data_IF_932776616437
#
_entry.id   IF_932776616437
#
_cell.length_a   1.000
_cell.length_b   1.000
_cell.length_c   1.000
_cell.angle_alpha   90.00
_cell.angle_beta   90.00
_cell.angle_gamma   90.00
#
_symmetry.space_group_name_H-M   'P 1'
#
loop_
_entity.id
_entity.type
_entity.pdbx_description
1 polymer ?
#
# COMPACT_ATOMS: atom_id res chain seq x y z
N UNK A 1 39.34 8.49 43.45
CA UNK A 1 41.08 7.93 43.75
C UNK A 1 41.96 9.48 43.50
N UNK A 2 41.05 10.34 42.66
CA UNK A 2 42.21 11.39 42.32
C UNK A 2 41.49 12.56 43.50
N UNK A 3 39.80 12.29 43.97
CA UNK A 3 39.72 13.25 45.05
C UNK A 3 40.49 13.07 46.28
N UNK A 4 41.26 12.09 46.07
CA UNK A 4 41.68 11.38 47.46
C UNK A 4 43.03 11.58 47.64
N UNK A 5 44.00 12.13 46.98
CA UNK A 5 44.67 13.09 46.85
C UNK A 5 45.95 12.24 45.79
N UNK A 6 45.35 10.95 45.08
CA UNK A 6 46.08 10.49 44.34
C UNK A 6 46.34 11.62 42.48
N UNK A 7 47.88 11.46 42.36
CA UNK A 7 47.48 12.11 40.73
C UNK A 7 46.78 11.52 39.88
N UNK A 8 46.28 12.23 38.71
CA UNK A 8 45.61 11.57 37.63
C UNK A 8 46.14 10.39 37.20
N UNK A 9 47.13 10.75 36.61
CA UNK A 9 48.45 9.44 35.96
C UNK A 9 48.66 8.14 37.17
N UNK A 10 48.60 8.41 38.28
CA UNK A 10 48.87 7.28 39.12
C UNK A 10 47.45 6.82 39.32
N UNK A 11 45.91 7.50 39.27
CA UNK A 11 44.83 6.54 39.29
C UNK A 11 44.60 6.35 38.07
N UNK A 12 44.71 6.60 36.78
CA UNK A 12 44.80 6.08 35.39
C UNK A 12 45.42 4.45 35.71
N UNK A 13 46.75 4.76 35.64
CA UNK A 13 47.51 3.47 36.04
C UNK A 13 46.81 2.28 36.42
N UNK A 14 46.64 2.44 37.81
CA UNK A 14 45.72 1.53 38.49
C UNK A 14 44.49 0.94 38.42
N UNK A 15 44.00 2.02 37.55
CA UNK A 15 42.45 1.63 36.59
C UNK A 15 42.79 0.81 34.81
N UNK A 16 43.62 0.81 34.82
CA UNK A 16 44.10 0.72 33.49
C UNK A 16 43.36 1.35 32.13
N UNK A 17 43.07 2.15 32.68
CA UNK A 17 42.85 3.21 31.84
C UNK A 17 43.40 4.58 31.08
N UNK A 18 43.90 4.57 29.45
CA UNK A 18 44.65 6.00 29.09
C UNK A 18 43.90 7.34 29.41
N UNK A 19 45.19 7.92 29.69
CA UNK A 19 44.53 9.01 30.02
C UNK A 19 43.55 10.09 28.80
N UNK A 20 43.74 9.67 27.55
CA UNK A 20 42.89 10.01 26.45
C UNK A 20 41.39 9.53 26.51
N UNK A 21 41.55 8.02 26.89
CA UNK A 21 39.94 7.81 26.80
C UNK A 21 39.14 8.87 28.08
N UNK A 22 40.60 8.84 29.29
CA UNK A 22 39.90 9.44 30.30
C UNK A 22 39.19 11.17 30.08
N UNK A 23 40.15 11.81 29.18
CA UNK A 23 39.97 13.11 28.54
C UNK A 23 38.70 13.31 27.63
N UNK A 24 37.92 12.26 26.65
CA UNK A 24 37.39 12.26 25.48
C UNK A 24 36.33 12.99 26.08
N UNK A 25 36.04 13.77 25.52
CA UNK A 25 34.67 14.39 25.51
C UNK A 25 33.31 14.40 24.36
N UNK A 26 32.44 13.31 24.27
CA UNK A 26 31.60 13.31 23.49
C UNK A 26 30.93 14.67 22.44
N UNK A 27 31.78 14.67 21.04
CA UNK A 27 31.56 15.74 20.57
C UNK A 27 29.75 15.76 20.88
N UNK A 28 29.34 17.05 20.32
CA UNK A 28 27.59 17.44 20.08
C UNK A 28 26.88 17.00 19.26
N UNK A 29 26.22 15.87 19.26
CA UNK A 29 25.16 15.90 18.65
C UNK A 29 24.35 16.56 17.46
N UNK A 30 25.21 16.86 16.38
CA UNK A 30 24.61 17.92 15.28
C UNK A 30 23.30 17.66 14.38
N UNK A 31 22.71 16.06 14.97
CA UNK A 31 21.69 15.91 14.40
C UNK A 31 20.24 15.85 14.93
N UNK A 32 20.23 16.86 16.01
CA UNK A 32 19.25 16.66 16.76
C UNK A 32 18.46 17.82 16.46
N UNK A 33 18.72 18.81 15.87
CA UNK A 33 17.81 20.18 15.46
C UNK A 33 17.19 19.53 13.86
N UNK A 34 17.87 18.55 13.25
CA UNK A 34 17.54 18.28 12.11
C UNK A 34 16.66 16.87 12.04
N UNK A 35 16.95 16.01 13.32
CA UNK A 35 15.52 15.45 13.83
C UNK A 35 14.15 15.62 13.90
N UNK A 36 14.28 16.74 14.82
CA UNK A 36 12.94 17.35 15.18
C UNK A 36 12.42 18.39 14.15
N UNK A 37 13.15 18.73 13.34
CA UNK A 37 12.47 19.11 11.89
C UNK A 37 11.68 17.81 11.05
N UNK A 38 12.62 16.77 11.12
CA UNK A 38 11.86 15.32 10.71
C UNK A 38 10.87 15.27 11.37
N UNK A 39 10.37 14.84 12.74
CA UNK A 39 9.44 14.60 13.62
C UNK A 39 8.45 15.74 13.12
N UNK A 40 8.48 16.80 13.13
CA UNK A 40 7.34 18.00 13.06
C UNK A 40 7.14 17.91 11.34
N UNK A 41 7.91 17.72 10.70
CA UNK A 41 7.22 17.01 8.81
C UNK A 41 6.44 15.92 9.09
N UNK A 42 6.62 14.94 9.97
CA UNK A 42 6.29 13.68 9.47
C UNK A 42 4.62 13.62 10.39
N UNK A 43 4.74 14.19 11.47
CA UNK A 43 3.64 14.64 12.40
C UNK A 43 3.10 15.49 11.65
N UNK A 44 2.84 16.84 10.88
CA UNK A 44 2.33 17.14 9.75
C UNK A 44 1.59 16.35 8.75
N UNK A 45 2.63 15.38 8.14
CA UNK A 45 1.86 14.64 6.94
C UNK A 45 2.23 13.24 7.78
N UNK A 46 1.30 12.40 8.30
CA UNK A 46 1.49 10.93 8.50
C UNK A 46 1.82 9.67 7.99
N UNK A 47 1.46 10.16 6.13
CA UNK A 47 1.40 9.66 5.18
C UNK A 47 2.84 9.16 4.38
N UNK A 48 3.16 10.89 4.70
CA UNK A 48 4.89 10.22 3.96
C UNK A 48 6.06 9.81 4.25
N UNK A 49 7.10 8.78 3.76
CA UNK A 49 7.74 7.95 4.25
C UNK A 49 9.14 9.16 4.14
N UNK A 50 9.97 8.28 4.34
CA UNK A 50 11.03 8.75 4.59
C UNK A 50 11.59 9.74 3.05
N UNK A 51 11.30 9.02 1.80
CA UNK A 51 12.11 10.17 0.67
C UNK A 51 11.02 10.90 0.76
N UNK A 52 9.29 11.22 0.71
CA UNK A 52 8.90 11.92 0.61
C UNK A 52 9.01 13.36 1.72
N UNK A 53 9.54 13.03 3.04
CA UNK A 53 10.18 14.05 4.05
C UNK A 53 11.45 14.93 3.55
N UNK A 54 12.23 14.02 2.55
CA UNK A 54 14.00 14.13 1.89
C UNK A 54 13.25 15.42 1.34
N UNK A 55 12.13 15.14 0.51
CA UNK A 55 11.70 16.04 -1.03
C UNK A 55 11.54 17.14 0.10
N UNK A 56 10.28 17.33 1.03
CA UNK A 56 10.39 18.69 1.82
C UNK A 56 11.31 19.03 2.72
N UNK A 57 12.29 18.71 2.63
CA UNK A 57 13.52 19.44 3.45
C UNK A 57 14.16 19.75 2.51
N UNK A 58 14.41 19.35 1.21
CA UNK A 58 14.65 20.36 -0.05
C UNK A 58 14.14 21.23 -0.45
N UNK A 59 12.97 21.04 -0.28
CA UNK A 59 11.85 22.11 -0.72
C UNK A 59 12.02 23.09 0.58
N UNK A 60 12.14 22.92 1.53
CA UNK A 60 12.42 24.53 2.57
C UNK A 60 13.97 24.98 2.48
N UNK A 61 15.20 24.16 1.75
CA UNK A 61 16.31 24.77 1.63
C UNK A 61 17.01 24.12 2.23
N UNK A 62 16.59 22.45 2.99
CA UNK A 62 18.00 21.89 3.65
C UNK A 62 18.69 20.73 2.61
N UNK A 63 19.94 21.10 2.30
CA UNK A 63 20.72 20.48 1.62
C UNK A 63 20.82 19.18 2.64
N UNK A 64 20.15 18.23 2.82
CA UNK A 64 20.68 17.19 3.76
C UNK A 64 21.05 15.85 2.69
N UNK A 65 21.53 14.79 2.88
CA UNK A 65 21.95 13.17 1.63
C UNK A 65 20.54 12.67 2.41
N UNK A 66 19.85 12.42 1.64
CA UNK A 66 18.91 11.09 1.90
C UNK A 66 18.85 10.36 2.61
N UNK A 67 20.07 9.22 2.41
CA UNK A 67 20.49 8.46 3.47
C UNK A 67 20.64 8.85 4.81
N UNK A 68 20.95 10.74 5.23
CA UNK A 68 21.07 11.01 6.46
C UNK A 68 19.69 11.22 7.30
N UNK A 69 18.53 11.60 6.23
CA UNK A 69 17.36 11.54 6.69
C UNK A 69 16.57 10.01 6.83
N UNK A 70 16.96 8.79 6.08
CA UNK A 70 16.19 7.56 6.35
C UNK A 70 16.98 7.04 7.75
N UNK A 71 18.46 7.35 7.75
CA UNK A 71 18.82 7.14 9.10
C UNK A 71 18.31 7.27 10.81
N UNK A 72 17.51 8.82 10.22
CA UNK A 72 17.32 9.86 11.78
C UNK A 72 15.85 9.22 11.55
N UNK A 73 14.83 9.13 10.30
CA UNK A 73 13.90 8.64 10.31
C UNK A 73 13.50 7.35 10.90
N UNK A 74 14.29 6.52 10.57
CA UNK A 74 14.17 4.87 11.42
C UNK A 74 14.70 5.25 12.96
N UNK A 75 15.89 6.04 13.20
CA UNK A 75 15.97 6.12 14.86
C UNK A 75 14.81 6.71 15.27
N UNK A 76 14.12 8.12 14.98
CA UNK A 76 13.02 8.39 15.40
C UNK A 76 11.45 7.46 15.43
N UNK A 77 11.28 5.95 14.90
CA UNK A 77 10.38 5.07 15.03
C UNK A 77 9.76 5.66 14.39
N UNK A 78 10.09 6.49 13.05
CA UNK A 78 8.66 7.11 12.19
C UNK A 78 7.75 6.03 10.71
N UNK A 79 8.24 4.86 11.00
CA UNK A 79 8.25 4.15 9.95
C UNK A 79 6.49 3.94 9.79
N UNK A 80 6.17 4.40 8.15
CA UNK A 80 4.59 4.37 8.12
C UNK A 80 4.22 2.78 8.03
N UNK A 81 3.57 2.50 9.02
CA UNK A 81 2.73 1.39 9.00
C UNK A 81 2.04 0.43 7.74
N UNK A 82 2.72 -0.27 7.15
CA UNK A 82 1.91 -0.59 5.56
C UNK A 82 0.61 -1.40 6.00
N UNK A 83 -0.93 -0.72 5.58
CA UNK A 83 -1.83 -1.47 5.91
C UNK A 83 -1.96 -2.64 5.13
N UNK A 84 -1.68 -4.14 5.94
CA UNK A 84 -2.02 -5.33 5.41
C UNK A 84 -3.69 -5.04 4.83
N UNK A 85 -3.95 -5.57 3.78
CA UNK A 85 -5.39 -6.03 2.96
C UNK A 85 -6.04 -7.19 4.14
N UNK A 86 -7.15 -6.89 4.66
CA UNK A 86 -7.62 -7.90 5.38
C UNK A 86 -7.54 -9.32 4.36
N UNK A 87 -7.42 -10.46 4.47
CA UNK A 87 -7.51 -11.70 3.85
C UNK A 87 -9.22 -11.81 4.86
N UNK A 88 -10.42 -12.10 3.49
CA UNK A 88 -11.35 -12.05 4.14
C UNK A 88 -11.22 -13.85 4.02
N UNK A 89 -11.44 -14.56 4.66
CA UNK A 89 -11.62 -15.58 5.22
C UNK A 89 -12.66 -16.50 4.31
N UNK A 90 -12.12 -17.35 3.51
CA UNK A 90 -12.80 -18.22 2.34
C UNK A 90 -14.00 -18.74 3.09
N UNK A 91 -15.34 -18.58 2.91
CA UNK A 91 -16.31 -19.29 3.78
C UNK A 91 -16.56 -20.67 2.61
N UNK A 92 -16.94 -22.38 3.42
CA UNK A 92 -17.57 -23.16 3.27
C UNK A 92 -18.48 -23.00 1.84
N UNK A 93 -17.11 -23.09 0.39
CA UNK A 93 -17.89 -23.04 -0.56
C UNK A 93 -19.11 -24.10 -1.14
N UNK A 94 -20.09 -23.89 -0.75
CA UNK A 94 -21.40 -24.83 -1.35
C UNK A 94 -21.24 -25.10 -2.79
N UNK A 95 -21.63 -26.45 -3.00
CA UNK A 95 -21.40 -26.94 -4.44
C UNK A 95 -22.34 -26.51 -4.65
N UNK A 96 -22.01 -25.71 -6.15
CA UNK A 96 -23.55 -25.47 -6.99
C UNK A 96 -24.23 -26.34 -7.32
N UNK A 97 -25.74 -26.74 -6.95
CA UNK A 97 -26.39 -27.53 -7.51
C UNK A 97 -26.84 -27.69 -9.02
N UNK A 98 -25.87 -28.27 -10.67
CA UNK A 98 -26.20 -28.70 -11.58
C UNK A 98 -27.83 -28.32 -11.56
N UNK A 99 -28.71 -27.57 -12.00
CA UNK A 99 -29.64 -27.55 -12.63
C UNK A 99 -29.84 -28.38 -13.78
N UNK A 100 -31.45 -29.49 -13.39
CA UNK A 100 -31.68 -30.48 -14.55
C UNK A 100 -32.53 -30.30 -15.78
N UNK A 101 -33.02 -28.59 -15.93
CA UNK A 101 -33.52 -27.56 -16.38
C UNK A 101 -32.48 -26.85 -17.50
N UNK A 102 -32.97 -26.42 -18.63
CA UNK A 102 -32.74 -25.28 -19.79
C UNK A 102 -32.97 -24.31 -19.08
N UNK A 103 -32.59 -23.28 -18.65
CA UNK A 103 -32.40 -21.88 -18.36
C UNK A 103 -33.06 -21.61 -16.93
N UNK A 104 -32.85 -22.30 -16.30
CA UNK A 104 -33.38 -21.73 -15.05
C UNK A 104 -32.07 -20.84 -14.27
N UNK A 105 -30.81 -21.58 -13.88
CA UNK A 105 -29.79 -20.52 -13.39
C UNK A 105 -29.05 -20.16 -14.58
N UNK A 106 -28.46 -18.77 -14.41
CA UNK A 106 -27.71 -17.95 -15.02
C UNK A 106 -26.54 -17.20 -14.12
N UNK A 107 -25.55 -16.99 -14.81
CA UNK A 107 -24.97 -15.83 -13.89
C UNK A 107 -24.23 -14.79 -14.88
N UNK A 108 -24.29 -13.81 -14.45
CA UNK A 108 -23.87 -12.65 -15.44
C UNK A 108 -22.70 -11.64 -14.39
N UNK A 109 -21.77 -11.70 -15.14
CA UNK A 109 -20.35 -10.68 -14.66
C UNK A 109 -19.66 -9.12 -16.05
N UNK A 110 -19.71 -8.29 -14.87
CA UNK A 110 -19.19 -7.12 -15.84
C UNK A 110 -17.48 -7.41 -16.03
N UNK A 111 -17.12 -7.90 -17.14
CA UNK A 111 -15.18 -8.01 -17.10
C UNK A 111 -14.80 -6.30 -17.66
N UNK A 112 -14.19 -5.76 -17.04
CA UNK A 112 -12.99 -4.87 -17.49
C UNK A 112 -12.03 -5.04 -17.52
N UNK A 113 -11.56 -4.41 -18.98
CA UNK A 113 -10.46 -4.78 -19.73
C UNK A 113 -9.67 -3.06 -20.08
N UNK A 114 -8.66 -3.30 -20.30
CA UNK A 114 -7.73 -2.25 -21.55
C UNK A 114 -6.95 -2.38 -22.89
N UNK A 115 -7.60 -1.53 -23.45
CA UNK A 115 -7.24 -1.68 -24.99
C UNK A 115 -5.31 -1.34 -25.19
N UNK A 116 -4.93 -2.01 -25.76
CA UNK A 116 -3.04 -1.49 -25.76
C UNK A 116 -3.01 0.17 -26.14
N UNK A 117 -4.08 0.89 -26.33
CA UNK A 117 -4.29 2.41 -26.02
C UNK A 117 -4.39 3.17 -25.29
N UNK A 118 -4.91 1.81 -24.06
CA UNK A 118 -5.35 2.76 -22.94
C UNK A 118 -6.92 2.89 -22.62
N UNK A 119 -7.90 2.55 -23.57
CA UNK A 119 -9.10 3.44 -23.27
C UNK A 119 -9.63 1.69 -22.46
N UNK A 120 -10.25 2.27 -21.51
CA UNK A 120 -11.45 0.91 -20.62
C UNK A 120 -12.32 0.50 -21.74
N UNK A 121 -12.34 -0.97 -21.46
CA UNK A 121 -13.72 -1.51 -22.21
C UNK A 121 -14.66 -2.72 -20.81
N UNK A 122 -15.45 -2.02 -20.57
CA UNK A 122 -16.39 -2.86 -19.73
C UNK A 122 -17.20 -3.69 -20.75
N UNK A 123 -17.02 -5.30 -20.52
CA UNK A 123 -18.23 -5.85 -21.22
C UNK A 123 -19.23 -7.10 -20.30
N UNK A 124 -20.53 -7.22 -20.80
CA UNK A 124 -21.13 -8.05 -20.05
C UNK A 124 -20.94 -9.00 -20.10
N UNK A 125 -20.81 -10.18 -19.26
CA UNK A 125 -20.52 -11.48 -19.99
C UNK A 125 -21.62 -12.52 -19.30
N UNK A 126 -22.22 -13.43 -19.81
CA UNK A 126 -23.42 -14.32 -19.68
C UNK A 126 -23.01 -15.92 -19.49
N UNK A 127 -23.33 -16.42 -18.51
CA UNK A 127 -23.12 -18.24 -18.42
C UNK A 127 -24.38 -18.58 -18.37
N UNK A 128 -24.54 -19.78 -18.66
CA UNK A 128 -25.76 -20.76 -18.35
C UNK A 128 -24.85 -21.49 -17.87
N UNK A 129 -25.78 -21.78 -16.61
CA UNK A 129 -25.20 -23.00 -15.08
C UNK A 129 -25.57 -24.48 -15.77
N UNK A 130 -26.16 -24.61 -16.97
CA UNK A 130 -27.04 -26.28 -17.72
C UNK A 130 -25.82 -26.37 -19.08
N UNK A 131 -25.55 -25.50 -19.70
CA UNK A 131 -24.80 -25.44 -20.78
C UNK A 131 -23.53 -24.58 -20.62
N UNK A 132 -22.39 -25.45 -20.85
CA UNK A 132 -21.27 -24.34 -20.63
C UNK A 132 -21.14 -24.14 -22.33
N UNK A 133 -21.56 -24.65 -23.21
CA UNK A 133 -21.33 -24.51 -24.56
C UNK A 133 -21.98 -23.23 -25.27
N UNK A 134 -23.04 -22.37 -24.32
CA UNK A 134 -23.51 -21.61 -24.87
C UNK A 134 -22.79 -20.48 -23.74
N UNK A 135 -22.11 -20.04 -23.93
CA UNK A 135 -21.43 -18.65 -23.24
C UNK A 135 -21.14 -17.74 -24.17
N UNK A 136 -21.76 -16.81 -24.07
CA UNK A 136 -21.62 -15.51 -24.68
C UNK A 136 -21.18 -13.76 -23.99
N UNK A 137 -20.92 -12.98 -24.94
CA UNK A 137 -20.54 -11.61 -24.25
C UNK A 137 -21.57 -11.15 -24.95
N UNK A 138 -22.30 -10.01 -24.41
CA UNK A 138 -23.89 -9.46 -24.28
C UNK A 138 -23.13 -8.25 -25.19
N UNK A 139 -22.45 -7.29 -24.74
CA UNK A 139 -22.35 -6.65 -25.55
C UNK A 139 -21.14 -5.92 -24.76
N UNK A 140 -20.67 -4.29 -25.56
CA UNK A 140 -19.48 -3.35 -24.64
C UNK A 140 -20.54 -1.87 -24.41
N UNK A 141 -20.36 -1.61 -23.46
CA UNK A 141 -21.01 -0.39 -22.50
C UNK A 141 -22.50 -0.69 -21.88
N UNK A 142 -22.79 -2.09 -21.99
CA UNK A 142 -24.16 -1.89 -20.84
C UNK A 142 -23.53 -0.96 -19.28
N UNK A 143 -24.68 -0.44 -19.20
CA UNK A 143 -24.49 0.01 -17.93
C UNK A 143 -25.96 -0.98 -17.18
N UNK A 144 -25.42 -0.70 -15.32
CA UNK A 144 -26.15 -1.57 -14.61
C UNK A 144 -27.60 -1.20 -14.56
N UNK A 145 -28.05 -0.08 -15.23
CA UNK A 145 -29.39 0.19 -15.21
C UNK A 145 -30.18 0.18 -16.77
N UNK A 146 -29.41 -0.80 -17.05
CA UNK A 146 -29.93 -1.49 -18.71
C UNK A 146 -30.43 -3.07 -18.26
N UNK A 147 -29.96 -3.24 -17.21
CA UNK A 147 -30.11 -4.50 -17.38
C UNK A 147 -31.34 -4.88 -15.83
N UNK A 148 -31.20 -3.86 -15.04
CA UNK A 148 -32.32 -4.28 -13.69
C UNK A 148 -33.79 -3.96 -14.44
N UNK A 149 -34.44 -5.17 -14.35
CA UNK A 149 -36.62 -5.39 -14.52
C UNK A 149 -36.55 -6.18 -15.74
N UNK A 150 -35.69 -6.72 -16.24
CA UNK A 150 -35.91 -8.12 -17.21
C UNK A 150 -36.26 -9.71 -16.42
N UNK A 151 -37.60 -10.32 -16.66
CA UNK A 151 -37.67 -11.41 -15.82
C UNK A 151 -36.64 -12.51 -16.86
N UNK A 152 -36.24 -12.56 -18.03
CA UNK A 152 -35.94 -13.70 -18.68
C UNK A 152 -34.67 -13.20 -19.58
N UNK A 153 -33.58 -13.46 -20.13
CA UNK A 153 -32.13 -13.40 -20.39
C UNK A 153 -32.52 -13.86 -22.49
N UNK A 154 -33.26 -14.07 -23.04
CA UNK A 154 -33.96 -13.97 -24.34
C UNK A 154 -34.52 -12.65 -24.63
N UNK A 155 -35.25 -11.88 -23.51
CA UNK A 155 -35.50 -10.50 -23.53
C UNK A 155 -34.41 -9.54 -23.19
N UNK A 156 -33.52 -9.87 -22.78
CA UNK A 156 -32.06 -9.17 -22.42
C UNK A 156 -31.27 -9.39 -23.51
N UNK A 157 -31.26 -10.43 -24.40
CA UNK A 157 -30.31 -11.01 -25.88
C UNK A 157 -31.00 -10.00 -26.94
N UNK A 158 -32.46 -9.99 -27.00
CA UNK A 158 -33.17 -9.27 -27.90
C UNK A 158 -33.18 -7.81 -28.05
N UNK A 159 -33.13 -7.11 -26.58
CA UNK A 159 -33.28 -5.77 -26.73
C UNK A 159 -31.64 -5.24 -26.44
N UNK A 160 -30.51 -5.92 -26.11
CA UNK A 160 -29.17 -5.50 -26.55
C UNK A 160 -28.42 -5.37 -28.15
N UNK A 161 -29.21 -6.56 -28.37
CA UNK A 161 -28.84 -6.82 -29.66
C UNK A 161 -29.29 -5.51 -30.83
N UNK A 162 -30.66 -4.80 -30.79
CA UNK A 162 -30.79 -4.03 -31.45
C UNK A 162 -30.12 -2.64 -31.04
N UNK A 163 -29.34 -2.35 -29.76
CA UNK A 163 -29.01 -1.58 -29.26
C UNK A 163 -27.56 -0.98 -30.20
N UNK A 164 -26.96 -1.82 -30.83
CA UNK A 164 -26.02 -2.19 -31.15
C UNK A 164 -25.82 -2.28 -33.13
N UNK A 165 -26.72 -2.48 -33.37
CA UNK A 165 -26.79 -2.08 -34.96
C UNK A 165 -26.84 0.17 -35.04
#
# INVERSE_FOLDING_TARGET
>A
MVSQGLSERRSLRVIGMSASAYRYEPAQDRNCALKEKIVALAQRHRRYGAGMIYLKLGQSGELVNHKRVDRLYVEAGLQVKKRRRKKIPISDRHPLERPTAVNPVWSMDFVFDRTAEGRSIKSLTYKHAACPSRCGILAQGVQTKDITGWPDTDSLCKNIGSKTS
#
